data_IF_070255925483
#
_entry.id   IF_070255925483
#
_cell.length_a   1.000
_cell.length_b   1.000
_cell.length_c   1.000
_cell.angle_alpha   90.00
_cell.angle_beta   90.00
_cell.angle_gamma   90.00
#
_symmetry.space_group_name_H-M   'P 1'
#
loop_
_entity.id
_entity.type
_entity.pdbx_description
1 polymer ?
2 non-polymer ?
3 non-polymer ?
4 non-polymer ?
5 water ?
#
# COMPACT_ATOMS: atom_id res chain seq x y z
N UNK A 15 -13.64 -5.18 -15.09
CA UNK A 15 -13.40 -6.52 -14.45
C UNK A 15 -13.41 -6.37 -12.93
N UNK A 16 -14.04 -7.33 -12.27
CA UNK A 16 -13.88 -7.49 -10.85
C UNK A 16 -12.40 -7.29 -10.40
N UNK A 17 -12.20 -6.53 -9.36
CA UNK A 17 -10.85 -6.27 -8.91
C UNK A 17 -10.38 -7.30 -7.86
N UNK A 18 -9.09 -7.30 -7.62
CA UNK A 18 -8.50 -8.13 -6.56
C UNK A 18 -9.05 -9.57 -6.54
N UNK A 19 -8.94 -10.22 -7.67
CA UNK A 19 -9.49 -11.55 -7.88
C UNK A 19 -8.50 -12.63 -7.49
N UNK A 20 -7.25 -12.24 -7.22
CA UNK A 20 -6.18 -13.20 -6.87
C UNK A 20 -5.18 -12.61 -5.88
N UNK A 21 -5.65 -12.59 -4.64
CA UNK A 21 -4.95 -11.93 -3.55
C UNK A 21 -3.83 -12.78 -2.95
N UNK A 22 -2.67 -12.17 -2.73
CA UNK A 22 -1.60 -12.79 -2.00
C UNK A 22 -1.52 -12.17 -0.61
N UNK A 23 -1.78 -13.00 0.42
CA UNK A 23 -1.66 -12.60 1.84
C UNK A 23 -0.32 -13.03 2.40
N UNK A 24 0.41 -12.09 2.94
CA UNK A 24 1.68 -12.42 3.55
C UNK A 24 1.38 -12.72 5.02
N UNK A 25 1.68 -13.97 5.41
CA UNK A 25 1.42 -14.43 6.76
C UNK A 25 2.53 -13.94 7.66
N UNK A 26 2.16 -13.56 8.87
CA UNK A 26 3.09 -13.10 9.89
C UNK A 26 3.39 -14.29 10.77
N UNK A 27 4.62 -14.83 10.67
CA UNK A 27 4.93 -16.02 11.49
C UNK A 27 4.98 -15.81 13.03
N UNK A 28 5.02 -14.59 13.50
CA UNK A 28 5.26 -14.34 14.94
C UNK A 28 4.01 -14.25 15.82
N UNK A 29 2.83 -14.38 15.23
CA UNK A 29 1.55 -14.37 15.98
C UNK A 29 0.53 -15.22 15.29
N UNK A 30 -0.45 -15.70 16.07
CA UNK A 30 -1.50 -16.57 15.52
C UNK A 30 -2.45 -15.75 14.66
N UNK A 31 -2.90 -14.64 15.20
CA UNK A 31 -3.90 -13.81 14.51
C UNK A 31 -3.35 -13.23 13.25
N UNK A 32 -4.08 -13.32 12.15
CA UNK A 32 -3.59 -12.77 10.88
C UNK A 32 -4.54 -11.66 10.28
N UNK A 33 -4.32 -10.39 10.65
CA UNK A 33 -5.10 -9.26 10.11
C UNK A 33 -5.15 -9.20 8.59
N UNK A 34 -4.03 -9.56 7.95
CA UNK A 34 -3.98 -9.55 6.50
C UNK A 34 -4.92 -10.63 5.89
N UNK A 35 -4.95 -11.76 6.52
CA UNK A 35 -5.83 -12.86 6.09
C UNK A 35 -7.30 -12.49 6.32
N UNK A 36 -7.56 -11.92 7.47
CA UNK A 36 -8.91 -11.61 7.86
C UNK A 36 -9.41 -10.56 6.84
N UNK A 37 -8.53 -9.59 6.50
CA UNK A 37 -8.89 -8.62 5.47
C UNK A 37 -9.19 -9.21 4.07
N UNK A 38 -8.37 -10.17 3.66
CA UNK A 38 -8.54 -10.87 2.41
C UNK A 38 -9.86 -11.65 2.38
N UNK A 39 -10.25 -12.24 3.50
CA UNK A 39 -11.49 -13.00 3.54
C UNK A 39 -12.65 -12.01 3.38
N UNK A 40 -12.59 -10.85 4.03
CA UNK A 40 -13.61 -9.82 3.87
C UNK A 40 -13.64 -9.48 2.39
N UNK A 41 -12.49 -9.28 1.76
CA UNK A 41 -12.51 -8.96 0.32
C UNK A 41 -13.11 -10.09 -0.54
N UNK A 42 -12.94 -11.32 -0.13
CA UNK A 42 -13.56 -12.44 -0.82
C UNK A 42 -15.05 -12.31 -0.72
N UNK A 43 -15.51 -12.01 0.48
CA UNK A 43 -16.95 -11.85 0.68
C UNK A 43 -17.59 -10.70 -0.15
N UNK A 44 -16.86 -9.59 -0.29
CA UNK A 44 -17.30 -8.41 -1.00
C UNK A 44 -17.13 -8.44 -2.52
N UNK A 45 -16.05 -9.07 -2.99
CA UNK A 45 -15.63 -9.02 -4.41
C UNK A 45 -15.33 -10.39 -5.00
N UNK A 46 -15.18 -11.43 -4.19
CA UNK A 46 -15.17 -12.74 -4.77
C UNK A 46 -13.83 -13.35 -5.14
N UNK A 47 -12.76 -12.69 -4.83
CA UNK A 47 -11.46 -13.24 -5.21
C UNK A 47 -10.97 -14.42 -4.42
N UNK A 48 -10.02 -15.14 -5.02
CA UNK A 48 -9.28 -16.15 -4.30
C UNK A 48 -8.04 -15.63 -3.55
N UNK A 49 -7.50 -16.49 -2.67
CA UNK A 49 -6.52 -16.10 -1.69
C UNK A 49 -5.37 -17.13 -1.67
N UNK A 50 -4.14 -16.62 -1.68
CA UNK A 50 -2.97 -17.46 -1.35
C UNK A 50 -2.39 -16.93 -0.04
N UNK A 51 -2.43 -17.75 1.01
CA UNK A 51 -1.80 -17.41 2.27
C UNK A 51 -0.34 -17.87 2.19
N UNK A 52 0.59 -16.92 2.10
CA UNK A 52 1.96 -17.19 1.73
C UNK A 52 2.87 -16.81 2.88
N UNK A 53 3.73 -17.76 3.32
CA UNK A 53 4.67 -17.50 4.38
C UNK A 53 6.08 -17.81 3.87
N UNK A 54 6.83 -16.76 3.54
CA UNK A 54 8.26 -16.93 3.21
C UNK A 54 9.06 -16.73 4.49
N UNK A 55 9.61 -17.80 5.05
CA UNK A 55 10.43 -17.71 6.26
C UNK A 55 11.85 -17.39 5.83
N UNK A 56 12.45 -16.33 6.39
CA UNK A 56 13.80 -16.03 6.07
C UNK A 56 14.64 -17.22 6.44
N UNK A 57 15.64 -17.44 5.62
CA UNK A 57 16.30 -18.75 5.73
C UNK A 57 17.38 -18.78 6.85
N UNK A 58 16.94 -19.15 8.04
CA UNK A 58 17.84 -19.42 9.13
C UNK A 58 18.01 -20.90 9.35
N UNK A 59 17.58 -21.70 8.37
CA UNK A 59 17.54 -23.14 8.54
C UNK A 59 18.90 -23.74 8.73
N UNK A 60 19.94 -23.12 8.16
CA UNK A 60 21.26 -23.72 8.26
C UNK A 60 21.81 -23.45 9.65
N UNK A 61 21.53 -22.25 10.19
CA UNK A 61 22.01 -21.91 11.53
C UNK A 61 21.30 -22.74 12.61
N UNK A 62 20.08 -23.15 12.30
CA UNK A 62 19.18 -23.88 13.20
C UNK A 62 19.58 -25.36 13.30
N UNK A 63 20.42 -25.80 12.35
CA UNK A 63 20.74 -27.20 12.14
C UNK A 63 22.23 -27.52 12.17
N UNK A 64 23.01 -26.75 12.93
CA UNK A 64 24.39 -26.99 13.21
C UNK A 64 24.62 -28.46 13.61
N UNK A 65 25.69 -29.02 13.08
CA UNK A 65 26.11 -30.41 13.23
C UNK A 65 25.27 -31.48 12.60
N UNK A 66 24.10 -31.15 12.06
CA UNK A 66 23.29 -32.19 11.39
C UNK A 66 23.87 -32.65 10.03
N UNK A 67 23.52 -33.85 9.58
CA UNK A 67 23.87 -34.27 8.22
C UNK A 67 22.96 -33.46 7.23
N UNK A 68 23.32 -33.42 5.96
CA UNK A 68 22.46 -32.87 4.92
C UNK A 68 21.07 -33.55 4.87
N UNK A 69 21.00 -34.86 5.02
CA UNK A 69 19.68 -35.52 5.05
C UNK A 69 18.84 -35.12 6.27
N UNK A 70 19.48 -35.01 7.43
CA UNK A 70 18.74 -34.54 8.61
C UNK A 70 18.25 -33.09 8.41
N UNK A 71 19.07 -32.24 7.81
CA UNK A 71 18.82 -30.81 7.61
C UNK A 71 17.58 -30.71 6.72
N UNK A 72 17.60 -31.51 5.66
CA UNK A 72 16.44 -31.61 4.76
C UNK A 72 15.19 -31.99 5.46
N UNK A 73 15.26 -32.99 6.30
CA UNK A 73 14.13 -33.40 7.08
C UNK A 73 13.63 -32.24 7.99
N UNK A 74 14.56 -31.48 8.60
CA UNK A 74 14.13 -30.41 9.53
C UNK A 74 13.49 -29.24 8.81
N UNK A 75 14.10 -28.85 7.69
CA UNK A 75 13.52 -27.87 6.79
C UNK A 75 12.11 -28.25 6.36
N UNK A 76 11.95 -29.49 5.91
CA UNK A 76 10.63 -30.02 5.52
C UNK A 76 9.64 -30.10 6.67
N UNK A 77 10.09 -30.48 7.86
CA UNK A 77 9.21 -30.51 9.00
C UNK A 77 8.68 -29.13 9.42
N UNK A 78 9.53 -28.12 9.32
CA UNK A 78 9.12 -26.76 9.54
C UNK A 78 8.01 -26.38 8.54
N UNK A 79 8.26 -26.61 7.26
CA UNK A 79 7.24 -26.31 6.26
C UNK A 79 5.88 -26.97 6.57
N UNK A 80 5.92 -28.24 6.95
CA UNK A 80 4.71 -29.02 7.20
C UNK A 80 4.00 -28.49 8.44
N UNK A 81 4.76 -28.24 9.52
CA UNK A 81 4.19 -27.73 10.70
C UNK A 81 3.58 -26.28 10.49
N UNK A 82 4.31 -25.41 9.85
CA UNK A 82 3.76 -24.08 9.55
C UNK A 82 2.54 -24.11 8.64
N UNK A 83 2.54 -25.02 7.71
CA UNK A 83 1.38 -25.27 6.89
C UNK A 83 0.18 -25.60 7.73
N UNK A 84 0.38 -26.51 8.68
CA UNK A 84 -0.68 -26.91 9.60
C UNK A 84 -1.16 -25.78 10.54
N UNK A 85 -0.21 -24.95 10.96
CA UNK A 85 -0.49 -23.85 11.85
C UNK A 85 -1.34 -22.79 11.13
N UNK A 86 -1.04 -22.51 9.90
CA UNK A 86 -1.82 -21.55 9.07
C UNK A 86 -3.23 -22.10 8.87
N UNK A 87 -3.29 -23.37 8.52
CA UNK A 87 -4.54 -24.04 8.26
C UNK A 87 -5.43 -23.98 9.51
N UNK A 88 -4.82 -24.15 10.69
CA UNK A 88 -5.53 -23.96 11.98
C UNK A 88 -6.12 -22.56 12.17
N UNK A 89 -5.31 -21.54 11.88
CA UNK A 89 -5.71 -20.15 11.88
C UNK A 89 -6.84 -19.90 10.91
N UNK A 90 -6.79 -20.55 9.75
CA UNK A 90 -7.81 -20.40 8.71
C UNK A 90 -8.92 -21.45 8.68
N UNK A 91 -9.01 -22.31 9.71
CA UNK A 91 -9.85 -23.47 9.72
C UNK A 91 -11.34 -23.20 9.33
N UNK A 92 -11.97 -22.21 9.96
CA UNK A 92 -13.35 -22.02 9.69
C UNK A 92 -13.56 -21.38 8.31
N UNK A 93 -12.66 -20.53 7.92
CA UNK A 93 -12.65 -19.99 6.54
C UNK A 93 -12.63 -21.13 5.54
N UNK A 94 -11.66 -22.02 5.69
CA UNK A 94 -11.53 -23.17 4.83
C UNK A 94 -12.82 -24.06 4.81
N UNK A 95 -13.36 -24.35 6.01
CA UNK A 95 -14.50 -25.23 6.19
C UNK A 95 -15.70 -24.61 5.51
N UNK A 96 -15.79 -23.29 5.56
CA UNK A 96 -16.87 -22.55 4.93
C UNK A 96 -16.81 -22.41 3.41
N UNK A 97 -15.71 -22.85 2.80
CA UNK A 97 -15.60 -22.81 1.36
C UNK A 97 -14.78 -21.65 0.83
N UNK A 98 -14.12 -20.88 1.71
CA UNK A 98 -13.31 -19.77 1.24
C UNK A 98 -12.09 -20.36 0.53
N UNK A 99 -11.78 -19.87 -0.68
CA UNK A 99 -10.69 -20.53 -1.45
C UNK A 99 -9.35 -19.96 -1.04
N UNK A 100 -8.63 -20.68 -0.19
CA UNK A 100 -7.43 -20.22 0.41
C UNK A 100 -6.39 -21.34 0.16
N UNK A 101 -5.37 -21.03 -0.61
CA UNK A 101 -4.28 -21.95 -0.85
C UNK A 101 -3.21 -21.55 0.11
N UNK A 102 -2.51 -22.53 0.69
CA UNK A 102 -1.50 -22.24 1.68
C UNK A 102 -0.13 -22.65 1.15
N UNK A 103 0.82 -21.74 1.21
CA UNK A 103 2.15 -22.01 0.68
C UNK A 103 3.17 -21.47 1.66
N UNK A 104 4.10 -22.33 2.10
CA UNK A 104 5.17 -21.95 3.00
C UNK A 104 6.49 -22.31 2.37
N UNK A 105 7.43 -21.36 2.35
CA UNK A 105 8.78 -21.59 1.82
C UNK A 105 9.85 -21.01 2.74
N UNK A 106 11.05 -21.51 2.57
CA UNK A 106 12.19 -20.80 3.07
C UNK A 106 12.77 -19.98 1.95
N UNK A 107 13.29 -18.82 2.28
CA UNK A 107 13.90 -17.96 1.27
C UNK A 107 14.88 -17.09 1.93
N UNK A 108 15.99 -16.77 1.27
CA UNK A 108 17.01 -15.85 1.82
C UNK A 108 16.53 -14.43 1.99
N UNK A 109 15.57 -14.00 1.16
CA UNK A 109 15.06 -12.66 1.17
C UNK A 109 13.53 -12.64 1.00
N UNK A 110 12.79 -12.64 2.11
CA UNK A 110 11.35 -12.70 2.03
C UNK A 110 10.72 -11.68 1.06
N UNK A 111 11.16 -10.42 1.03
CA UNK A 111 10.54 -9.45 0.09
C UNK A 111 10.66 -9.96 -1.36
N UNK A 112 11.78 -10.61 -1.69
CA UNK A 112 11.99 -11.13 -3.05
C UNK A 112 11.09 -12.29 -3.32
N UNK A 113 10.93 -13.16 -2.32
CA UNK A 113 10.10 -14.35 -2.50
C UNK A 113 8.65 -13.85 -2.76
N UNK A 114 8.22 -12.85 -2.06
CA UNK A 114 6.83 -12.37 -2.16
C UNK A 114 6.60 -11.81 -3.56
N UNK A 115 7.54 -10.98 -4.03
CA UNK A 115 7.37 -10.37 -5.35
C UNK A 115 7.47 -11.43 -6.41
N UNK A 116 8.36 -12.43 -6.23
CA UNK A 116 8.47 -13.50 -7.22
C UNK A 116 7.18 -14.30 -7.26
N UNK A 117 6.56 -14.51 -6.09
CA UNK A 117 5.26 -15.21 -6.01
C UNK A 117 4.14 -14.40 -6.67
N UNK A 118 4.20 -13.08 -6.49
CA UNK A 118 3.25 -12.15 -7.16
C UNK A 118 3.32 -12.40 -8.69
N UNK A 119 4.54 -12.31 -9.25
CA UNK A 119 4.71 -12.43 -10.67
C UNK A 119 4.34 -13.87 -11.13
N UNK A 120 4.86 -14.89 -10.47
CA UNK A 120 4.57 -16.28 -10.86
C UNK A 120 3.10 -16.68 -10.79
N UNK A 121 2.42 -16.18 -9.79
CA UNK A 121 1.01 -16.59 -9.54
C UNK A 121 -0.01 -15.62 -10.09
N UNK A 122 0.47 -14.53 -10.72
CA UNK A 122 -0.38 -13.50 -11.32
C UNK A 122 -1.33 -12.90 -10.30
N UNK A 123 -0.79 -12.56 -9.15
CA UNK A 123 -1.58 -11.96 -8.10
C UNK A 123 -1.77 -10.48 -8.36
N UNK A 124 -2.93 -9.97 -7.93
CA UNK A 124 -3.34 -8.61 -8.26
C UNK A 124 -3.51 -7.76 -7.06
N UNK A 125 -3.16 -8.31 -5.91
CA UNK A 125 -3.13 -7.60 -4.70
C UNK A 125 -2.22 -8.35 -3.76
N UNK A 126 -1.39 -7.60 -3.02
CA UNK A 126 -0.70 -8.11 -1.82
C UNK A 126 -1.26 -7.45 -0.56
N UNK A 127 -1.52 -8.25 0.48
CA UNK A 127 -1.91 -7.72 1.79
C UNK A 127 -0.92 -8.20 2.84
N UNK A 128 -0.50 -7.33 3.73
CA UNK A 128 0.40 -7.63 4.78
C UNK A 128 0.06 -6.76 5.98
N UNK A 129 0.18 -7.31 7.18
CA UNK A 129 -0.14 -6.60 8.37
C UNK A 129 1.01 -5.71 8.75
N UNK A 130 0.69 -4.63 9.42
CA UNK A 130 1.67 -3.77 10.07
C UNK A 130 1.14 -3.45 11.40
N UNK A 131 2.04 -3.38 12.38
CA UNK A 131 1.69 -3.10 13.78
C UNK A 131 1.50 -1.65 14.11
N UNK A 132 0.44 -1.33 14.87
CA UNK A 132 0.34 -0.02 15.48
C UNK A 132 0.29 -0.21 17.01
N UNK A 133 1.30 0.33 17.70
CA UNK A 133 1.46 0.21 19.17
C UNK A 133 0.52 1.08 19.94
N UNK A 134 0.15 2.22 19.37
CA UNK A 134 -0.63 3.18 20.12
C UNK A 134 -1.42 3.92 19.10
N UNK A 135 -2.67 4.23 19.43
CA UNK A 135 -3.51 4.91 18.43
C UNK A 135 -3.04 6.33 18.10
N UNK A 136 -2.32 7.01 19.02
CA UNK A 136 -1.74 8.30 18.70
C UNK A 136 -0.36 8.20 17.95
N UNK A 137 0.10 6.99 17.64
CA UNK A 137 1.41 6.82 17.01
C UNK A 137 1.32 6.22 15.62
N UNK A 138 2.29 6.59 14.78
CA UNK A 138 2.39 6.06 13.46
C UNK A 138 2.44 4.50 13.47
N UNK A 139 1.89 3.95 12.40
CA UNK A 139 1.99 2.56 12.08
C UNK A 139 3.50 2.22 11.89
N UNK A 140 3.92 1.03 12.31
CA UNK A 140 5.33 0.61 12.22
C UNK A 140 5.52 -0.18 10.94
N UNK A 141 6.49 0.20 10.12
CA UNK A 141 6.77 -0.51 8.86
C UNK A 141 8.16 -1.16 8.91
N UNK A 142 8.29 -2.39 8.46
CA UNK A 142 9.53 -3.15 8.64
C UNK A 142 10.26 -2.98 7.32
N UNK A 143 11.57 -3.35 7.27
CA UNK A 143 12.27 -3.25 6.00
C UNK A 143 11.64 -4.08 4.93
N UNK A 144 11.13 -5.27 5.25
CA UNK A 144 10.38 -6.06 4.30
C UNK A 144 9.19 -5.26 3.77
N UNK A 145 8.44 -4.58 4.64
CA UNK A 145 7.33 -3.72 4.20
C UNK A 145 7.83 -2.70 3.23
N UNK A 146 8.93 -2.01 3.57
CA UNK A 146 9.44 -0.99 2.68
C UNK A 146 9.83 -1.52 1.30
N UNK A 147 10.53 -2.64 1.27
CA UNK A 147 10.92 -3.22 -0.02
C UNK A 147 9.70 -3.52 -0.87
N UNK A 148 8.70 -4.11 -0.23
CA UNK A 148 7.52 -4.47 -0.97
C UNK A 148 6.89 -3.23 -1.53
N UNK A 149 6.71 -2.28 -0.66
CA UNK A 149 6.03 -1.01 -1.06
C UNK A 149 6.76 -0.39 -2.25
N UNK A 150 8.09 -0.34 -2.17
CA UNK A 150 8.89 0.21 -3.27
C UNK A 150 8.84 -0.59 -4.55
N UNK A 151 8.84 -1.93 -4.49
CA UNK A 151 9.22 -2.72 -5.66
C UNK A 151 8.15 -3.72 -6.15
N UNK A 152 7.09 -3.88 -5.37
CA UNK A 152 6.07 -4.94 -5.77
C UNK A 152 5.28 -4.42 -6.95
N UNK A 153 5.06 -5.22 -8.00
CA UNK A 153 4.34 -4.65 -9.16
C UNK A 153 2.80 -4.49 -8.91
N UNK A 154 2.22 -5.36 -8.10
CA UNK A 154 0.80 -5.25 -7.77
C UNK A 154 0.57 -4.22 -6.66
N UNK A 155 -0.69 -3.75 -6.48
CA UNK A 155 -0.97 -2.93 -5.35
C UNK A 155 -0.59 -3.64 -4.05
N UNK A 156 -0.15 -2.88 -3.06
CA UNK A 156 0.16 -3.42 -1.76
C UNK A 156 -0.73 -2.71 -0.76
N UNK A 157 -1.44 -3.50 0.02
CA UNK A 157 -2.30 -3.01 1.03
C UNK A 157 -1.70 -3.41 2.42
N UNK A 158 -1.17 -2.44 3.15
CA UNK A 158 -0.67 -2.68 4.45
C UNK A 158 -1.82 -2.48 5.40
N UNK A 159 -2.16 -3.56 6.04
CA UNK A 159 -3.33 -3.65 6.90
C UNK A 159 -2.89 -3.44 8.32
N UNK A 160 -3.19 -2.29 8.90
CA UNK A 160 -2.79 -2.13 10.28
C UNK A 160 -3.61 -3.03 11.21
N UNK A 161 -3.02 -3.39 12.35
CA UNK A 161 -3.58 -4.40 13.21
C UNK A 161 -4.54 -3.76 14.18
N UNK A 162 -5.28 -2.81 13.68
CA UNK A 162 -6.31 -2.12 14.48
C UNK A 162 -7.41 -1.86 13.50
N UNK A 163 -8.65 -1.83 14.00
CA UNK A 163 -9.81 -1.62 13.08
C UNK A 163 -9.91 -0.24 12.46
N UNK A 164 -10.55 -0.18 11.29
CA UNK A 164 -10.99 1.10 10.74
C UNK A 164 -11.91 1.84 11.67
N UNK A 165 -11.85 3.17 11.65
CA UNK A 165 -12.85 3.98 12.38
C UNK A 165 -14.21 3.82 11.70
N UNK A 166 -15.33 3.78 12.44
CA UNK A 166 -16.61 3.80 11.69
C UNK A 166 -16.74 5.05 10.84
N UNK A 167 -17.21 4.88 9.62
CA UNK A 167 -17.34 5.98 8.71
C UNK A 167 -15.98 6.33 8.09
N UNK A 168 -14.97 5.48 8.26
CA UNK A 168 -13.61 5.83 7.86
C UNK A 168 -13.58 6.25 6.38
N UNK A 169 -12.77 7.26 6.04
CA UNK A 169 -12.66 7.71 4.63
C UNK A 169 -11.52 7.01 3.93
N UNK A 170 -11.58 7.06 2.60
CA UNK A 170 -10.45 6.73 1.80
C UNK A 170 -9.87 8.03 1.20
N UNK A 171 -8.58 8.28 1.47
CA UNK A 171 -7.91 9.51 1.10
C UNK A 171 -6.85 9.21 0.03
N UNK A 172 -7.04 9.80 -1.15
CA UNK A 172 -6.16 9.56 -2.28
C UNK A 172 -5.29 10.80 -2.47
N UNK A 173 -4.00 10.58 -2.45
CA UNK A 173 -3.04 11.60 -2.69
C UNK A 173 -2.77 11.67 -4.18
N UNK A 174 -2.96 12.84 -4.76
CA UNK A 174 -2.74 13.10 -6.19
C UNK A 174 -1.72 14.23 -6.32
N UNK A 175 -0.83 14.09 -7.29
CA UNK A 175 0.22 15.08 -7.60
C UNK A 175 -0.29 15.93 -8.75
N UNK A 176 -0.59 17.20 -8.46
CA UNK A 176 -1.27 18.07 -9.44
C UNK A 176 -0.37 19.00 -10.21
N UNK A 177 0.92 18.96 -9.93
CA UNK A 177 1.89 19.76 -10.67
C UNK A 177 1.84 19.32 -12.14
N UNK A 178 1.97 20.25 -13.08
CA UNK A 178 1.78 19.90 -14.47
C UNK A 178 2.89 18.94 -14.91
N UNK A 179 2.54 17.84 -15.59
CA UNK A 179 3.53 16.98 -16.23
C UNK A 179 3.69 17.26 -17.73
N UNK A 180 3.17 18.39 -18.23
CA UNK A 180 3.48 18.91 -19.55
C UNK A 180 4.95 18.54 -19.94
N UNK A 181 5.20 17.98 -21.15
CA UNK A 181 4.24 17.72 -22.27
C UNK A 181 3.40 16.41 -22.14
N UNK A 182 3.59 15.69 -21.06
CA UNK A 182 2.95 14.40 -20.84
C UNK A 182 1.69 14.63 -20.05
N UNK A 183 0.95 13.56 -19.87
CA UNK A 183 -0.28 13.57 -19.05
C UNK A 183 -0.08 12.63 -17.87
N UNK A 184 -0.59 13.03 -16.73
CA UNK A 184 -0.49 12.18 -15.53
C UNK A 184 -1.56 11.09 -15.51
N UNK A 185 -1.18 9.91 -15.91
CA UNK A 185 -2.10 8.74 -15.94
C UNK A 185 -2.22 8.10 -14.55
N UNK A 186 -1.23 8.32 -13.68
CA UNK A 186 -1.22 7.66 -12.39
C UNK A 186 -2.31 8.21 -11.44
N UNK A 187 -2.51 9.50 -11.42
CA UNK A 187 -3.56 10.11 -10.66
C UNK A 187 -4.87 9.47 -11.03
N UNK A 188 -5.08 9.21 -12.32
CA UNK A 188 -6.35 8.69 -12.76
C UNK A 188 -6.53 7.26 -12.30
N UNK A 189 -5.46 6.49 -12.40
CA UNK A 189 -5.48 5.15 -11.86
C UNK A 189 -5.77 5.09 -10.36
N UNK A 190 -5.19 5.94 -9.55
CA UNK A 190 -5.37 5.92 -8.15
C UNK A 190 -6.83 6.23 -7.84
N UNK A 191 -7.40 7.18 -8.59
CA UNK A 191 -8.74 7.61 -8.28
C UNK A 191 -9.71 6.50 -8.68
N UNK A 192 -9.53 5.99 -9.88
CA UNK A 192 -10.39 4.97 -10.43
C UNK A 192 -10.37 3.75 -9.57
N UNK A 193 -9.17 3.33 -9.20
CA UNK A 193 -9.04 2.15 -8.39
C UNK A 193 -9.59 2.34 -6.97
N UNK A 194 -9.32 3.49 -6.35
CA UNK A 194 -9.89 3.78 -5.07
C UNK A 194 -11.42 3.88 -5.12
N UNK A 195 -12.02 4.48 -6.17
CA UNK A 195 -13.46 4.51 -6.23
C UNK A 195 -14.05 3.08 -6.24
N UNK A 196 -13.44 2.22 -7.03
CA UNK A 196 -13.98 0.87 -7.23
C UNK A 196 -13.93 0.12 -5.87
N UNK A 197 -12.79 0.23 -5.21
CA UNK A 197 -12.55 -0.42 -3.92
C UNK A 197 -13.52 0.08 -2.85
N UNK A 198 -13.59 1.41 -2.75
CA UNK A 198 -14.37 2.11 -1.69
C UNK A 198 -15.85 1.73 -1.75
N UNK A 199 -16.37 1.58 -2.95
CA UNK A 199 -17.75 1.19 -3.15
C UNK A 199 -18.07 -0.16 -2.48
N UNK A 200 -17.17 -1.11 -2.68
CA UNK A 200 -17.24 -2.45 -2.13
C UNK A 200 -17.00 -2.52 -0.60
N UNK A 201 -16.19 -1.60 -0.09
CA UNK A 201 -15.89 -1.50 1.34
C UNK A 201 -16.91 -0.61 2.04
N UNK A 202 -18.09 -1.15 2.25
CA UNK A 202 -19.14 -0.39 2.89
C UNK A 202 -19.44 0.99 2.29
N UNK A 203 -19.38 1.15 0.98
CA UNK A 203 -19.56 2.49 0.40
C UNK A 203 -18.77 3.63 1.08
N UNK A 204 -17.49 3.41 1.25
CA UNK A 204 -16.56 4.36 1.85
C UNK A 204 -16.48 5.66 1.02
N UNK A 205 -16.45 6.80 1.71
CA UNK A 205 -16.46 8.06 1.05
C UNK A 205 -15.01 8.34 0.65
N UNK A 206 -14.80 8.62 -0.64
CA UNK A 206 -13.45 8.93 -1.21
C UNK A 206 -13.14 10.44 -1.25
N UNK A 207 -12.00 10.80 -0.68
CA UNK A 207 -11.49 12.16 -0.65
C UNK A 207 -10.19 12.19 -1.45
N UNK A 208 -9.96 13.34 -2.08
CA UNK A 208 -8.75 13.61 -2.87
C UNK A 208 -7.97 14.73 -2.24
N UNK A 209 -6.63 14.60 -2.21
CA UNK A 209 -5.79 15.65 -1.65
C UNK A 209 -4.60 15.90 -2.60
N UNK A 210 -4.46 17.16 -3.03
CA UNK A 210 -3.26 17.63 -3.73
C UNK A 210 -2.53 18.65 -2.86
N UNK A 211 -1.30 18.34 -2.53
CA UNK A 211 -0.44 19.23 -1.79
C UNK A 211 0.39 20.00 -2.80
N UNK A 212 0.65 21.29 -2.54
CA UNK A 212 1.47 22.15 -3.35
C UNK A 212 2.61 22.81 -2.51
N UNK A 213 3.85 22.29 -2.68
CA UNK A 213 5.00 22.91 -2.01
C UNK A 213 5.41 24.12 -2.75
N UNK A 214 5.86 25.11 -1.98
CA UNK A 214 6.37 26.36 -2.50
C UNK A 214 7.57 26.77 -1.70
N UNK A 215 8.44 27.60 -2.27
CA UNK A 215 9.62 28.08 -1.56
C UNK A 215 9.25 28.93 -0.29
N UNK A 216 9.88 28.64 0.82
CA UNK A 216 9.66 29.49 2.03
C UNK A 216 9.66 31.00 1.69
N UNK A 217 8.65 31.69 2.21
CA UNK A 217 8.50 33.14 2.02
C UNK A 217 9.81 33.89 2.27
N UNK A 218 10.46 33.62 3.38
CA UNK A 218 11.61 34.42 3.71
C UNK A 218 12.81 34.13 2.82
N UNK A 219 12.69 33.12 1.95
CA UNK A 219 13.68 32.87 0.90
C UNK A 219 13.27 33.48 -0.44
N UNK A 220 12.05 33.21 -0.87
CA UNK A 220 11.52 33.79 -2.09
C UNK A 220 11.44 35.32 -2.04
N UNK A 221 11.27 35.91 -0.85
CA UNK A 221 11.17 37.39 -0.76
C UNK A 221 12.42 38.14 -1.36
N UNK A 222 13.56 37.42 -1.36
CA UNK A 222 14.78 37.84 -2.07
C UNK A 222 14.74 37.96 -3.58
N UNK A 223 13.81 37.29 -4.28
CA UNK A 223 13.66 37.56 -5.69
C UNK A 223 13.21 39.05 -5.91
N UNK A 224 13.84 39.76 -6.87
CA UNK A 224 13.53 41.17 -7.01
C UNK A 224 12.09 41.36 -7.50
N UNK A 225 11.39 42.32 -6.92
CA UNK A 225 10.01 42.61 -7.29
C UNK A 225 9.10 41.42 -7.08
N UNK A 226 9.44 40.53 -6.18
CA UNK A 226 8.74 39.26 -6.07
C UNK A 226 7.97 39.19 -4.77
N UNK A 227 6.68 38.91 -4.89
CA UNK A 227 5.76 38.77 -3.77
C UNK A 227 5.35 37.31 -3.60
N UNK A 228 5.99 36.64 -2.64
CA UNK A 228 5.74 35.25 -2.47
C UNK A 228 4.30 34.90 -2.18
N UNK A 229 3.50 35.74 -1.53
CA UNK A 229 2.13 35.26 -1.30
C UNK A 229 1.30 35.35 -2.61
N UNK A 230 1.70 36.20 -3.50
CA UNK A 230 1.01 36.32 -4.80
C UNK A 230 1.36 35.04 -5.62
N UNK A 231 2.64 34.71 -5.66
CA UNK A 231 3.07 33.42 -6.25
C UNK A 231 2.34 32.21 -5.65
N UNK A 232 2.35 32.10 -4.33
CA UNK A 232 1.66 30.99 -3.67
C UNK A 232 0.21 30.86 -4.07
N UNK A 233 -0.49 31.97 -4.17
CA UNK A 233 -1.88 31.98 -4.57
C UNK A 233 -2.01 31.53 -5.99
N UNK A 234 -1.07 31.94 -6.83
CA UNK A 234 -1.06 31.45 -8.22
C UNK A 234 -1.03 29.93 -8.28
N UNK A 235 -0.09 29.33 -7.53
CA UNK A 235 0.14 27.93 -7.53
C UNK A 235 -1.08 27.21 -6.94
N UNK A 236 -1.64 27.81 -5.89
CA UNK A 236 -2.90 27.31 -5.32
C UNK A 236 -3.98 27.27 -6.42
N UNK A 237 -4.11 28.37 -7.17
CA UNK A 237 -5.15 28.45 -8.25
C UNK A 237 -4.98 27.35 -9.27
N UNK A 238 -3.74 27.16 -9.71
CA UNK A 238 -3.47 26.07 -10.61
C UNK A 238 -3.83 24.73 -10.06
N UNK A 239 -3.44 24.50 -8.81
CA UNK A 239 -3.74 23.22 -8.25
C UNK A 239 -5.24 23.01 -8.06
N UNK A 240 -5.96 24.08 -7.73
CA UNK A 240 -7.41 23.97 -7.67
C UNK A 240 -8.04 23.63 -9.04
N UNK A 241 -7.54 24.22 -10.12
CA UNK A 241 -7.97 23.91 -11.47
C UNK A 241 -7.77 22.46 -11.83
N UNK A 242 -6.58 21.93 -11.50
CA UNK A 242 -6.26 20.59 -11.80
C UNK A 242 -7.08 19.61 -10.94
N UNK A 243 -7.25 19.93 -9.67
CA UNK A 243 -8.16 19.15 -8.84
C UNK A 243 -9.60 19.16 -9.41
N UNK A 244 -10.07 20.31 -9.87
CA UNK A 244 -11.37 20.35 -10.45
C UNK A 244 -11.47 19.48 -11.70
N UNK A 245 -10.48 19.52 -12.59
CA UNK A 245 -10.48 18.62 -13.76
C UNK A 245 -10.55 17.14 -13.39
N UNK A 246 -9.76 16.75 -12.38
CA UNK A 246 -9.64 15.39 -12.00
C UNK A 246 -10.94 14.94 -11.36
N UNK A 247 -11.52 15.79 -10.53
CA UNK A 247 -12.68 15.35 -9.79
C UNK A 247 -13.88 15.23 -10.74
N UNK A 248 -13.95 16.10 -11.73
CA UNK A 248 -15.06 16.11 -12.66
C UNK A 248 -15.01 14.91 -13.60
N UNK A 249 -13.80 14.47 -13.98
CA UNK A 249 -13.64 13.25 -14.75
C UNK A 249 -14.27 12.06 -13.99
N UNK A 250 -14.24 12.07 -12.67
CA UNK A 250 -14.74 10.92 -11.94
C UNK A 250 -16.04 11.17 -11.20
N UNK A 251 -16.66 12.28 -11.51
CA UNK A 251 -17.89 12.67 -10.86
C UNK A 251 -17.79 12.79 -9.34
N UNK A 252 -16.71 13.40 -8.83
CA UNK A 252 -16.41 13.52 -7.41
C UNK A 252 -16.77 14.95 -7.00
N UNK A 253 -17.42 15.10 -5.84
CA UNK A 253 -17.87 16.41 -5.42
C UNK A 253 -16.69 17.27 -4.94
N UNK A 254 -16.81 18.58 -5.14
CA UNK A 254 -15.76 19.52 -4.71
C UNK A 254 -15.46 19.40 -3.21
N UNK A 255 -16.50 19.14 -2.44
CA UNK A 255 -16.38 19.19 -0.99
C UNK A 255 -15.51 18.04 -0.42
N UNK A 256 -15.23 17.00 -1.21
CA UNK A 256 -14.36 15.91 -0.75
C UNK A 256 -12.97 15.98 -1.37
N UNK A 257 -12.65 17.16 -1.91
CA UNK A 257 -11.34 17.42 -2.48
C UNK A 257 -10.69 18.53 -1.64
N UNK A 258 -9.37 18.44 -1.57
CA UNK A 258 -8.60 19.22 -0.62
C UNK A 258 -7.30 19.57 -1.33
N UNK A 259 -7.00 20.87 -1.35
CA UNK A 259 -5.76 21.38 -1.96
C UNK A 259 -5.14 22.27 -0.88
N UNK A 260 -3.90 21.97 -0.54
CA UNK A 260 -3.27 22.59 0.62
C UNK A 260 -1.80 22.83 0.38
N UNK A 261 -1.32 23.97 0.83
CA UNK A 261 0.11 24.37 0.71
C UNK A 261 1.02 23.50 1.58
N UNK A 262 2.12 23.03 1.01
CA UNK A 262 3.05 22.17 1.70
C UNK A 262 3.46 20.98 0.86
N UNK A 263 4.51 20.28 1.32
CA UNK A 263 4.82 19.01 0.74
C UNK A 263 3.72 18.04 1.14
N UNK A 264 3.59 16.93 0.42
CA UNK A 264 2.60 15.99 0.86
C UNK A 264 2.70 15.55 2.32
N UNK A 265 3.91 15.33 2.80
CA UNK A 265 4.10 14.86 4.16
C UNK A 265 3.75 15.92 5.19
N UNK A 266 3.64 17.17 4.76
CA UNK A 266 3.23 18.26 5.65
C UNK A 266 1.71 18.42 5.74
N UNK A 267 1.01 17.83 4.80
CA UNK A 267 -0.39 18.06 4.55
C UNK A 267 -1.27 16.85 4.89
N UNK A 268 -0.84 15.70 4.39
CA UNK A 268 -1.69 14.50 4.40
C UNK A 268 -1.94 13.93 5.75
N UNK A 269 -0.90 13.86 6.61
CA UNK A 269 -1.17 13.24 7.92
C UNK A 269 -2.20 14.01 8.74
N UNK A 270 -2.11 15.32 8.79
CA UNK A 270 -3.10 16.09 9.50
C UNK A 270 -4.51 15.88 8.87
N UNK A 271 -4.61 15.92 7.55
CA UNK A 271 -5.88 15.77 6.91
C UNK A 271 -6.50 14.36 7.14
N UNK A 272 -5.70 13.30 7.02
CA UNK A 272 -6.09 11.97 7.38
C UNK A 272 -6.63 11.83 8.80
N UNK A 273 -6.01 12.53 9.75
CA UNK A 273 -6.48 12.54 11.12
C UNK A 273 -7.79 13.33 11.23
N UNK A 274 -7.88 14.47 10.57
CA UNK A 274 -9.10 15.22 10.51
C UNK A 274 -10.31 14.48 9.90
N UNK A 275 -10.07 13.79 8.81
CA UNK A 275 -11.11 13.07 8.11
C UNK A 275 -11.45 11.71 8.68
N UNK A 276 -10.65 11.25 9.63
CA UNK A 276 -10.56 9.85 10.06
C UNK A 276 -10.50 8.94 8.90
N UNK A 277 -9.41 9.05 8.15
CA UNK A 277 -9.23 8.16 7.08
C UNK A 277 -9.01 6.73 7.60
N UNK A 278 -9.70 5.77 6.99
CA UNK A 278 -9.40 4.37 7.15
C UNK A 278 -8.22 3.90 6.34
N UNK A 279 -7.97 4.55 5.19
CA UNK A 279 -6.89 4.16 4.29
C UNK A 279 -6.41 5.40 3.52
N UNK A 280 -5.10 5.48 3.32
CA UNK A 280 -4.53 6.47 2.43
C UNK A 280 -3.91 5.77 1.23
N UNK A 281 -4.24 6.26 0.03
CA UNK A 281 -3.85 5.65 -1.16
C UNK A 281 -2.78 6.54 -1.83
N UNK A 282 -1.66 5.89 -2.22
CA UNK A 282 -0.47 6.64 -2.76
C UNK A 282 0.02 5.97 -4.02
N UNK A 283 0.54 6.77 -4.98
CA UNK A 283 1.14 6.24 -6.17
C UNK A 283 2.67 6.41 -6.13
N UNK A 284 3.40 5.39 -6.52
CA UNK A 284 4.82 5.60 -6.82
C UNK A 284 5.18 4.90 -8.13
N UNK A 285 6.38 5.21 -8.66
CA UNK A 285 6.73 4.80 -10.02
C UNK A 285 8.12 4.25 -10.03
N UNK A 286 8.49 3.64 -11.14
CA UNK A 286 9.81 3.12 -11.35
C UNK A 286 10.87 4.20 -11.58
N UNK A 287 12.13 3.78 -11.41
CA UNK A 287 13.28 4.67 -11.46
C UNK A 287 13.23 5.48 -12.75
N UNK A 288 12.73 4.90 -13.84
CA UNK A 288 12.70 5.62 -15.14
C UNK A 288 11.52 6.62 -15.32
N UNK A 289 10.57 6.61 -14.41
CA UNK A 289 9.37 7.37 -14.67
C UNK A 289 9.56 8.83 -14.32
N UNK A 290 8.64 9.64 -14.80
CA UNK A 290 8.67 11.05 -14.54
C UNK A 290 8.50 11.30 -13.01
N UNK A 291 9.37 12.18 -12.48
CA UNK A 291 9.29 12.59 -11.08
C UNK A 291 9.49 11.43 -10.11
N UNK A 292 10.16 10.38 -10.55
CA UNK A 292 10.30 9.13 -9.77
C UNK A 292 10.96 9.42 -8.43
N UNK A 293 12.05 10.18 -8.41
CA UNK A 293 12.76 10.36 -7.11
C UNK A 293 11.88 11.14 -6.15
N UNK A 294 11.29 12.21 -6.62
CA UNK A 294 10.37 12.96 -5.76
C UNK A 294 9.20 12.13 -5.23
N UNK A 295 8.56 11.37 -6.12
CA UNK A 295 7.40 10.57 -5.74
C UNK A 295 7.79 9.49 -4.71
N UNK A 296 8.96 8.86 -4.89
CA UNK A 296 9.37 7.90 -3.93
C UNK A 296 9.64 8.52 -2.57
N UNK A 297 10.39 9.60 -2.54
CA UNK A 297 10.75 10.20 -1.28
C UNK A 297 9.56 10.76 -0.55
N UNK A 298 8.70 11.49 -1.27
CA UNK A 298 7.56 12.05 -0.59
C UNK A 298 6.64 10.94 -0.09
N UNK A 299 6.49 9.87 -0.83
CA UNK A 299 5.67 8.72 -0.32
C UNK A 299 6.24 8.20 1.01
N UNK A 300 7.58 8.06 1.06
CA UNK A 300 8.21 7.57 2.29
C UNK A 300 7.95 8.50 3.45
N UNK A 301 8.03 9.79 3.19
CA UNK A 301 7.88 10.80 4.25
C UNK A 301 6.40 10.79 4.79
N UNK A 302 5.45 10.55 3.91
CA UNK A 302 4.01 10.51 4.26
C UNK A 302 3.76 9.21 5.09
N UNK A 303 4.31 8.10 4.61
CA UNK A 303 4.10 6.74 5.19
C UNK A 303 4.62 6.72 6.58
N UNK A 304 5.72 7.40 6.79
CA UNK A 304 6.33 7.57 8.10
C UNK A 304 5.45 8.27 9.16
N UNK A 305 4.36 8.88 8.75
CA UNK A 305 3.46 9.58 9.58
C UNK A 305 2.04 8.93 9.66
N UNK A 306 1.81 7.86 8.91
CA UNK A 306 0.44 7.40 8.77
C UNK A 306 -0.03 6.67 10.01
N UNK A 307 -1.30 6.91 10.36
CA UNK A 307 -1.95 6.18 11.43
C UNK A 307 -3.05 5.27 10.94
N UNK A 308 -3.04 4.93 9.69
CA UNK A 308 -4.10 4.14 9.12
C UNK A 308 -3.50 3.21 8.07
N UNK A 309 -4.36 2.40 7.46
CA UNK A 309 -3.99 1.54 6.39
C UNK A 309 -3.38 2.33 5.26
N UNK A 310 -2.59 1.62 4.48
CA UNK A 310 -1.91 2.17 3.30
C UNK A 310 -2.13 1.30 2.09
N UNK A 311 -2.47 1.92 0.98
CA UNK A 311 -2.51 1.26 -0.29
C UNK A 311 -1.60 1.97 -1.26
N UNK A 312 -0.58 1.27 -1.77
CA UNK A 312 0.29 1.79 -2.80
C UNK A 312 0.06 1.11 -4.09
N UNK A 313 -0.15 1.92 -5.10
CA UNK A 313 -0.40 1.43 -6.43
C UNK A 313 0.64 2.04 -7.40
N UNK A 314 1.00 1.28 -8.39
CA UNK A 314 2.02 1.68 -9.32
C UNK A 314 1.41 1.72 -10.70
N UNK A 315 2.13 2.33 -11.68
CA UNK A 315 1.66 2.28 -13.07
C UNK A 315 1.46 0.92 -13.68
N UNK A 316 0.55 0.84 -14.63
CA UNK A 316 0.27 -0.46 -15.27
C UNK A 316 1.55 -1.21 -15.78
N UNK A 317 2.42 -0.46 -16.46
CA UNK A 317 3.64 -1.08 -17.00
C UNK A 317 4.90 -0.91 -16.12
N UNK A 318 4.72 -0.68 -14.82
CA UNK A 318 5.81 -0.73 -13.86
C UNK A 318 6.65 -2.04 -14.01
N UNK A 319 7.97 -1.94 -14.09
CA UNK A 319 8.78 -3.15 -14.19
C UNK A 319 9.57 -3.23 -12.89
N UNK A 320 9.31 -4.28 -12.09
CA UNK A 320 9.97 -4.40 -10.79
C UNK A 320 11.43 -4.68 -11.01
N UNK A 321 12.33 -4.15 -10.18
CA UNK A 321 13.75 -4.49 -10.37
C UNK A 321 14.12 -5.79 -9.73
N UNK A 322 13.17 -6.46 -9.05
CA UNK A 322 13.43 -7.82 -8.55
C UNK A 322 13.51 -8.88 -9.67
N UNK A 323 14.60 -9.67 -9.68
CA UNK A 323 14.79 -10.76 -10.67
C UNK A 323 13.78 -11.94 -10.52
N UNK A 324 13.36 -12.52 -11.64
CA UNK A 324 12.27 -13.53 -11.67
C UNK A 324 12.56 -14.92 -10.98
N UNK A 325 13.77 -15.48 -11.06
CA UNK A 325 14.06 -16.81 -10.45
C UNK A 325 15.09 -16.75 -9.31
X LIG B 1 8.71 -8.78 8.75
X LIG B 1 10.08 -8.33 9.07
X LIG B 1 8.03 -8.69 10.01
X LIG B 1 8.03 -7.80 7.85
X LIG B 1 8.70 -10.06 8.18
X LIG C 1 15.56 -28.87 1.12
X LIG C 1 16.97 -29.34 1.42
X LIG C 1 14.84 -28.80 2.41
X LIG C 1 15.47 -27.56 0.45
X LIG C 1 14.85 -29.73 0.15
X LIG D 1 4.67 11.67 14.19
X LIG D 1 5.91 12.46 14.12
X LIG D 1 4.63 10.90 15.46
X LIG D 1 3.57 12.66 14.14
X LIG D 1 4.63 10.71 13.02
X LIG E 1 -9.88 28.92 -2.29
X LIG E 1 -8.55 29.50 -2.75
X LIG E 1 -9.81 27.49 -1.89
X LIG E 1 -10.40 29.69 -1.13
X LIG E 1 -10.86 29.04 -3.40
X LIG F 1 8.50 22.51 1.56
X LIG F 1 7.28 22.93 2.17
X LIG F 1 9.20 23.66 0.92
X LIG F 1 8.97 24.78 1.75
X LIG G 1 -1.76 -13.62 19.00
X LIG G 1 -2.52 -13.76 17.84
X LIG G 1 -1.37 -15.01 19.49
X LIG G 1 -0.05 -15.37 19.05
X LIG H 1 -15.21 -10.83 7.76
X LIG H 1 -15.69 -10.04 6.70
X LIG H 1 -13.96 -11.55 7.30
X LIG H 1 -12.85 -11.03 8.00
X LIG I 1 9.85 -22.44 12.42
X LIG I 1 8.47 -22.88 12.45
X LIG I 1 10.20 -21.77 13.74
X LIG I 1 10.02 -20.35 13.59
X LIG J 1 -11.73 -17.46 11.85
X LIG J 1 -13.11 -17.84 11.95
X LIG J 1 -10.75 -18.61 11.99
X LIG J 1 -10.96 -19.76 11.14
X LIG K 1 -13.26 -12.42 10.74
X LIG K 1 -13.46 -12.91 9.47
X LIG K 1 -12.66 -13.49 11.59
X LIG K 1 -13.33 -13.26 12.83
X LIG L 1 5.07 36.38 -8.84
X LIG L 1 4.52 37.39 -9.69
X LIG L 1 5.05 36.98 -7.46
X LIG L 1 5.31 38.36 -7.63
X LIG M 1 6.54 5.04 -14.83
X LIG M 1 5.54 4.15 -15.36
X LIG M 1 7.64 4.19 -14.17
X LIG M 1 7.05 2.96 -13.59
X LIG N 1 10.43 -13.24 17.92
X LIG N 1 9.06 -12.80 17.79
X LIG N 1 11.34 -12.03 17.72
X LIG N 1 11.02 -11.25 16.53
X LIG O 1 -0.64 12.96 12.92
X LIG O 1 -0.63 11.76 12.10
X LIG O 1 0.47 13.92 12.47
X LIG O 1 1.77 13.29 12.54
X LIG P 1 -6.94 -15.41 11.09
X LIG P 1 -6.04 -15.28 12.16
X LIG P 1 -8.26 -14.94 11.66
X LIG P 1 -8.18 -13.53 11.89
X LIG Q 1 2.18 10.97 -3.16
X LIG Q 1 1.81 12.35 -3.37
X LIG Q 1 3.21 10.60 -4.25
X LIG Q 1 4.18 9.52 -3.96
X LIG R 1 12.44 19.10 5.01
X LIG R 1 12.34 19.15 6.44
X LIG R 1 11.18 19.75 4.44
X LIG R 1 9.97 19.09 4.86
X LIG S 1 3.07 -17.78 16.43
X LIG S 1 2.75 -17.75 17.81
X LIG S 1 4.44 -18.41 16.29
X LIG S 1 4.26 -19.82 16.20
X LIG T 1 -3.11 28.94 2.76
X LIG T 1 -3.95 28.39 1.74
X LIG T 1 -1.65 28.97 2.29
X LIG T 1 -1.19 30.26 1.80
X LIG U 1 13.12 11.92 -11.37
X LIG U 1 13.77 10.78 -10.79
X LIG U 1 14.01 13.11 -11.23
X LIG U 1 15.30 12.54 -10.99
X LIG V 1 -19.39 19.78 -10.36
X LIG V 1 -18.38 20.84 -10.63
X LIG V 1 -19.30 19.38 -8.93
X LIG V 1 -20.76 20.24 -10.64
X LIG V 1 -19.12 18.63 -11.25
X LIG W 1 6.44 29.60 4.80
X LIG W 1 7.55 30.46 4.34
X LIG W 1 5.74 30.34 5.90
X LIG W 1 5.37 29.32 3.77
X LIG W 1 7.11 28.32 5.21
X LIG X 1 17.82 -1.72 -2.54
X LIG X 1 18.90 -2.46 -1.88
X LIG X 1 16.61 -2.01 -2.35
X LIG X 1 20.00 -2.43 -2.42
X LIG X 1 18.14 -0.79 -3.29
X LIG X 1 18.72 -3.09 -0.82
X LIG Y 1 -12.91 19.30 5.39
X LIG Y 1 -11.40 19.27 5.26
X LIG Y 1 -13.33 19.46 6.80
X LIG Y 1 -13.47 20.46 4.63
X LIG Y 1 -13.51 18.02 4.88
#
# INVERSE_FOLDING_TARGET
MRGSHHHHHHGMASMAMYQNMLVVIDPNQDDQPALRRAVYLHQRIGGKIKAFLPIYDFSYEMTTLLSPDERTAMRQGVISQRTAWIREQAKYYLEAGVPIEIKVVWHNRPFEAIIQEVIAGSHDLVLKMAHQADRLEAVIFTPTDWHLLRKCPSPVWMVKDQPWPEGGKALVAVNLASEEPYHNALNEKLVKETLQLAEQVNHTEVHLVGAYPVTPINIAIELPEFDPSVYNDAIRGQHLLAMKALRQKFSIDEKVTHVEKGLPEEVIPDLAEHLQAGIVVLGTVGRTGLSAAFLGNTAEQVIDHLRCDLLVIKPDEYQTPVELDDEDD
SO4 S O1 O2 O3 O4
SO4 S O1 O2 O3 O4
SO4 S O1 O2 O3 O4
SO4 S O1 O2 O3 O4
EDO C1 O1 C2 O2
EDO C1 O1 C2 O2
EDO C1 O1 C2 O2
EDO C1 O1 C2 O2
EDO C1 O1 C2 O2
EDO C1 O1 C2 O2
EDO C1 O1 C2 O2
EDO C1 O1 C2 O2
EDO C1 O1 C2 O2
EDO C1 O1 C2 O2
EDO C1 O1 C2 O2
EDO C1 O1 C2 O2
EDO C1 O1 C2 O2
EDO C1 O1 C2 O2
EDO C1 O1 C2 O2
EDO C1 O1 C2 O2
SO4 S O1 O2 O3 O4
SO4 S O1 O2 O3 O4
OXD C1 C2 O3 O4 O5 O6
SO4 S O1 O2 O3 O4
#
